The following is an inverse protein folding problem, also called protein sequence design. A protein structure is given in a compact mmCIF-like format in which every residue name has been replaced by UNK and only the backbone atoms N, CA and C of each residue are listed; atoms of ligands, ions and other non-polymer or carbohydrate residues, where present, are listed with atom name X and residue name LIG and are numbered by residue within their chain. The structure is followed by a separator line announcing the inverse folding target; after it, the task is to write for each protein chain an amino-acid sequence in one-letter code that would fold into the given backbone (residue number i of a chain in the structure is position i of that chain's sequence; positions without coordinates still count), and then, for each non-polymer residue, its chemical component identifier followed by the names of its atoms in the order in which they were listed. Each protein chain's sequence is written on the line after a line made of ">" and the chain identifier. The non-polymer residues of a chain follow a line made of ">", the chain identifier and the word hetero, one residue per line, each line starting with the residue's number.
data_IF_264231394072
#
_entry.id   IF_264231394072
#
_cell.length_a   1.000
_cell.length_b   1.000
_cell.length_c   1.000
_cell.angle_alpha   90.00
_cell.angle_beta   90.00
_cell.angle_gamma   90.00
#
_symmetry.space_group_name_H-M   'P 1'
#
loop_
_entity.id
_entity.type
_entity.pdbx_description
1 polymer ?
#
# COMPACT_ATOMS: atom_id res chain seq x y z
N UNK A 1 -21.47 -3.06 50.98
CA UNK A 1 -20.95 -4.33 50.44
C UNK A 1 -20.21 -4.60 49.25
N UNK A 2 -18.86 -4.30 49.38
CA UNK A 2 -18.17 -4.67 48.05
C UNK A 2 -17.73 -6.32 48.03
N UNK A 3 -18.47 -6.69 46.92
CA UNK A 3 -17.90 -8.19 46.68
C UNK A 3 -16.83 -7.68 45.46
N UNK A 4 -16.07 -8.59 46.18
CA UNK A 4 -14.49 -8.74 45.87
C UNK A 4 -14.15 -10.50 44.65
N UNK A 5 -14.29 -10.07 43.55
CA UNK A 5 -14.44 -10.70 42.62
C UNK A 5 -12.86 -11.45 42.88
N UNK A 6 -13.27 -13.24 42.87
CA UNK A 6 -11.55 -14.22 43.19
C UNK A 6 -11.20 -14.08 41.76
N UNK A 7 -10.20 -13.95 42.02
CA UNK A 7 -9.13 -14.57 40.46
C UNK A 7 -9.07 -15.62 39.83
N UNK A 8 -9.25 -15.81 38.77
CA UNK A 8 -9.69 -17.35 38.23
C UNK A 8 -8.94 -18.48 38.67
N UNK A 9 -7.46 -18.30 38.95
CA UNK A 9 -6.64 -19.47 40.02
C UNK A 9 -7.66 -20.14 41.52
N UNK A 10 -8.11 -18.83 41.82
CA UNK A 10 -8.76 -19.18 43.33
C UNK A 10 -10.43 -20.13 43.00
N UNK A 11 -10.66 -19.63 42.00
CA UNK A 11 -12.45 -20.01 41.45
C UNK A 11 -12.03 -21.70 40.87
N UNK A 12 -11.02 -21.97 40.28
CA UNK A 12 -10.52 -23.11 39.86
C UNK A 12 -10.72 -24.00 40.78
N UNK A 13 -9.62 -23.68 41.85
CA UNK A 13 -9.25 -24.49 42.83
C UNK A 13 -10.39 -24.83 44.03
N UNK A 14 -11.59 -23.79 44.31
CA UNK A 14 -12.91 -24.02 45.04
C UNK A 14 -13.52 -24.67 44.45
N UNK A 15 -13.72 -24.82 42.76
CA UNK A 15 -14.56 -25.67 42.40
C UNK A 15 -13.79 -27.40 41.85
N UNK A 16 -12.47 -27.48 42.42
CA UNK A 16 -11.97 -28.82 42.30
C UNK A 16 -12.19 -29.26 43.65
N UNK A 17 -12.18 -28.42 45.09
CA UNK A 17 -12.78 -28.87 45.95
C UNK A 17 -14.07 -29.28 46.30
N UNK A 18 -14.88 -28.38 45.71
CA UNK A 18 -16.45 -28.90 45.97
C UNK A 18 -16.59 -30.15 44.85
N UNK A 19 -16.14 -30.36 43.59
CA UNK A 19 -16.55 -30.96 43.14
C UNK A 19 -16.12 -32.19 43.78
N UNK A 20 -14.83 -32.46 44.26
CA UNK A 20 -14.21 -33.88 45.44
C UNK A 20 -15.47 -34.24 46.30
N UNK A 21 -15.62 -33.31 47.22
CA UNK A 21 -16.62 -33.26 47.86
C UNK A 21 -18.33 -34.01 47.95
N UNK A 22 -18.73 -32.87 46.74
CA UNK A 22 -19.98 -33.61 46.11
C UNK A 22 -19.78 -34.67 45.73
N UNK A 23 -18.58 -35.27 45.06
CA UNK A 23 -18.68 -36.88 44.70
C UNK A 23 -18.57 -37.36 45.75
N UNK A 24 -18.08 -37.10 46.84
CA UNK A 24 -17.63 -38.55 47.95
C UNK A 24 -19.05 -38.25 49.08
N UNK A 25 -19.89 -37.17 48.61
CA UNK A 25 -20.94 -36.97 49.68
C UNK A 25 -22.31 -37.42 48.99
N UNK A 26 -22.17 -37.26 47.70
CA UNK A 26 -23.52 -37.62 46.99
C UNK A 26 -23.36 -38.40 45.53
N UNK A 27 -22.81 -39.78 45.63
CA UNK A 27 -22.38 -40.16 44.56
C UNK A 27 -23.04 -40.71 43.59
N UNK A 28 -24.44 -40.55 43.51
CA UNK A 28 -25.30 -40.73 42.46
C UNK A 28 -26.38 -39.30 42.25
N UNK A 29 -25.95 -38.30 42.46
CA UNK A 29 -25.95 -37.05 42.21
C UNK A 29 -25.99 -35.99 41.21
N UNK A 30 -26.81 -35.45 40.15
CA UNK A 30 -26.50 -35.29 39.18
C UNK A 30 -25.55 -33.83 39.16
N UNK A 31 -25.38 -33.53 39.99
CA UNK A 31 -24.39 -32.19 40.34
C UNK A 31 -22.71 -31.73 39.68
N UNK A 32 -22.26 -33.88 40.43
CA UNK A 32 -21.20 -33.77 39.51
C UNK A 32 -20.89 -33.52 37.68
N UNK A 33 -22.27 -34.40 37.27
CA UNK A 33 -21.35 -34.07 35.87
C UNK A 33 -22.26 -32.35 35.23
N UNK A 34 -23.07 -31.56 36.26
CA UNK A 34 -23.34 -30.31 35.67
C UNK A 34 -21.58 -29.39 35.91
N UNK A 35 -21.07 -29.99 37.44
CA UNK A 35 -19.78 -29.01 37.48
C UNK A 35 -18.51 -29.91 36.24
N UNK A 36 -18.95 -30.87 35.27
CA UNK A 36 -17.92 -31.60 34.47
C UNK A 36 -18.25 -30.76 33.27
N UNK A 37 -19.28 -30.13 33.06
CA UNK A 37 -20.08 -29.69 31.75
C UNK A 37 -20.01 -28.19 32.20
N UNK A 38 -19.66 -27.67 32.96
CA UNK A 38 -19.66 -26.26 33.16
C UNK A 38 -17.94 -26.09 32.58
N UNK A 39 -17.10 -27.22 32.97
CA UNK A 39 -15.53 -27.14 32.79
C UNK A 39 -15.44 -26.93 31.69
N UNK A 40 -15.86 -28.00 30.98
CA UNK A 40 -15.55 -28.19 29.34
C UNK A 40 -16.01 -26.89 28.70
N UNK A 41 -16.99 -26.50 29.20
CA UNK A 41 -17.48 -25.54 28.38
C UNK A 41 -16.86 -24.42 28.47
N UNK A 42 -16.31 -23.98 30.07
CA UNK A 42 -15.20 -22.57 29.95
C UNK A 42 -14.12 -22.81 28.85
N UNK A 43 -13.77 -24.14 28.92
CA UNK A 43 -12.24 -24.47 28.62
C UNK A 43 -12.65 -24.07 26.57
N UNK A 44 -13.76 -25.10 26.43
CA UNK A 44 -14.25 -24.68 24.84
C UNK A 44 -14.08 -23.16 24.17
N UNK A 45 -14.81 -22.39 24.94
CA UNK A 45 -15.43 -20.85 24.85
C UNK A 45 -13.73 -20.10 24.65
N UNK A 46 -13.24 -20.30 25.95
CA UNK A 46 -11.88 -19.59 25.68
C UNK A 46 -11.25 -20.48 24.68
N UNK A 47 -10.97 -21.13 24.16
CA UNK A 47 -10.11 -21.75 22.81
C UNK A 47 -10.85 -21.52 21.45
N UNK A 48 -12.07 -21.33 21.78
CA UNK A 48 -13.02 -20.39 20.76
C UNK A 48 -12.48 -18.71 20.29
N UNK A 49 -12.82 -18.16 21.59
CA UNK A 49 -11.80 -17.00 21.53
C UNK A 49 -10.97 -16.75 21.02
N UNK A 50 -9.85 -17.48 21.03
CA UNK A 50 -8.13 -17.33 21.57
C UNK A 50 -8.04 -17.45 19.42
N UNK A 51 -8.80 -18.59 19.03
CA UNK A 51 -8.95 -19.32 17.81
C UNK A 51 -9.72 -17.59 16.90
N UNK A 52 -10.33 -17.22 17.07
CA UNK A 52 -11.10 -15.90 17.02
C UNK A 52 -10.25 -14.70 16.69
N UNK A 53 -9.50 -14.25 17.86
CA UNK A 53 -8.57 -13.57 17.77
C UNK A 53 -7.13 -13.82 16.48
N UNK A 54 -6.97 -15.43 17.08
CA UNK A 54 -5.75 -15.78 16.09
C UNK A 54 -6.04 -14.99 14.68
N UNK A 55 -7.39 -15.82 14.37
CA UNK A 55 -7.60 -15.55 13.08
C UNK A 55 -7.40 -13.98 12.61
N UNK A 56 -8.84 -13.17 13.41
CA UNK A 56 -8.61 -11.74 13.29
C UNK A 56 -7.30 -10.71 12.97
N UNK A 57 -6.38 -11.26 13.89
CA UNK A 57 -4.94 -10.92 14.07
C UNK A 57 -4.18 -11.60 12.47
N UNK A 58 -4.50 -12.79 12.25
CA UNK A 58 -3.82 -13.04 11.05
C UNK A 58 -4.62 -12.37 9.43
N UNK A 59 -6.39 -12.29 9.33
CA UNK A 59 -6.61 -10.77 8.49
C UNK A 59 -5.95 -10.10 8.32
N UNK A 60 -5.62 -9.40 9.54
CA UNK A 60 -5.86 -8.06 9.92
C UNK A 60 -3.74 -7.92 9.84
N UNK A 61 -2.89 -8.83 9.75
CA UNK A 61 -1.48 -9.21 10.05
C UNK A 61 -0.79 -8.88 7.82
N UNK A 62 -2.31 -9.65 6.95
CA UNK A 62 -2.07 -9.87 5.97
C UNK A 62 -2.11 -8.48 5.32
N UNK A 63 -3.30 -7.85 5.29
CA UNK A 63 -3.51 -6.55 4.97
C UNK A 63 -2.49 -5.82 5.65
N UNK A 64 -1.82 -5.80 6.39
CA UNK A 64 -0.81 -4.71 6.76
C UNK A 64 0.61 -4.97 6.03
N UNK A 65 0.67 -6.54 5.74
CA UNK A 65 2.42 -6.84 5.09
C UNK A 65 2.02 -6.28 3.64
N UNK A 66 0.45 -6.71 2.68
CA UNK A 66 0.42 -6.43 1.67
C UNK A 66 0.31 -4.71 0.96
N UNK A 67 -0.18 -4.13 1.89
CA UNK A 67 0.09 -2.45 2.12
C UNK A 67 1.77 -2.54 1.83
N UNK A 68 2.19 -3.01 2.87
CA UNK A 68 3.77 -2.27 2.93
C UNK A 68 4.33 -2.68 1.62
N UNK A 69 4.26 -3.83 1.13
CA UNK A 69 4.87 -4.21 -0.33
C UNK A 69 4.39 -3.18 -1.53
N UNK A 70 3.12 -3.31 -1.47
CA UNK A 70 2.42 -2.04 -2.46
C UNK A 70 2.73 -1.14 -2.79
N UNK A 71 2.76 -0.57 -1.04
CA UNK A 71 3.42 1.28 -1.00
C UNK A 71 4.69 1.11 -1.34
N UNK A 72 5.47 0.30 -1.50
CA UNK A 72 7.23 0.24 -1.50
C UNK A 72 7.24 0.33 -3.06
N UNK A 73 6.50 -0.95 -3.93
CA UNK A 73 6.61 -0.97 -5.20
C UNK A 73 5.87 0.40 -5.51
N UNK A 74 4.67 1.35 -4.99
CA UNK A 74 4.66 2.43 -5.88
C UNK A 74 5.57 3.58 -5.53
N UNK A 75 6.01 3.41 -4.21
CA UNK A 75 7.71 4.45 -4.57
C UNK A 75 8.34 4.53 -5.46
N UNK A 76 8.52 3.17 -5.63
CA UNK A 76 10.07 2.98 -6.60
C UNK A 76 9.32 3.62 -8.14
N UNK A 77 7.81 3.07 -8.88
CA UNK A 77 7.41 3.71 -9.85
C UNK A 77 7.02 5.35 -9.40
N UNK A 78 7.50 5.90 -8.49
CA UNK A 78 7.22 7.67 -8.23
C UNK A 78 8.93 8.02 -8.70
N UNK A 79 9.69 6.84 -8.03
CA UNK A 79 11.02 7.31 -8.55
C UNK A 79 11.38 7.18 -9.99
N UNK A 80 10.83 6.19 -10.74
CA UNK A 80 11.03 6.25 -12.20
C UNK A 80 10.38 7.42 -12.60
N UNK A 81 9.03 7.69 -12.33
CA UNK A 81 8.40 9.26 -13.00
C UNK A 81 9.55 9.93 -12.85
N UNK A 82 10.01 10.40 -11.78
CA UNK A 82 11.25 11.73 -11.68
C UNK A 82 12.12 11.33 -12.14
N UNK A 83 12.84 9.88 -12.36
CA UNK A 83 14.18 10.10 -13.06
C UNK A 83 13.74 10.35 -14.33
N UNK A 84 12.89 9.58 -14.80
CA UNK A 84 12.27 10.06 -16.16
C UNK A 84 12.15 12.19 -16.56
N UNK A 85 11.86 12.21 -15.66
CA UNK A 85 11.55 13.92 -15.77
C UNK A 85 13.05 14.59 -15.35
N UNK A 86 13.82 14.11 -14.59
CA UNK A 86 15.30 14.65 -14.79
C UNK A 86 16.06 14.35 -15.90
N UNK A 87 15.98 13.39 -16.55
CA UNK A 87 16.44 13.19 -17.87
C UNK A 87 15.85 14.16 -18.72
N UNK A 88 14.70 14.94 -18.78
CA UNK A 88 14.22 16.02 -19.23
C UNK A 88 14.40 16.90 -19.27
N UNK A 89 15.57 17.43 -18.29
CA UNK A 89 16.29 19.13 -18.02
C UNK A 89 16.90 19.73 -18.98
N UNK A 90 17.16 18.71 -19.54
CA UNK A 90 18.53 19.39 -20.66
C UNK A 90 17.77 19.80 -22.23
N UNK A 91 16.19 18.48 -22.25
CA UNK A 91 15.61 18.78 -23.30
C UNK A 91 14.73 19.86 -23.38
N UNK A 92 15.01 20.68 -23.92
CA UNK A 92 14.66 22.42 -23.82
C UNK A 92 14.14 22.48 -25.46
N UNK A 93 13.16 22.99 -26.26
CA UNK A 93 12.68 23.34 -27.21
C UNK A 93 13.02 24.58 -27.80
N UNK A 94 13.43 25.34 -26.97
CA UNK A 94 13.23 27.11 -27.20
C UNK A 94 15.08 27.24 -27.73
N UNK A 95 16.12 26.08 -27.36
CA UNK A 95 17.39 25.89 -27.59
C UNK A 95 17.17 25.34 -29.04
N UNK A 96 16.14 25.06 -30.06
CA UNK A 96 16.96 24.79 -31.26
C UNK A 96 16.41 25.98 -32.36
N UNK A 97 16.22 27.24 -31.54
CA UNK A 97 15.48 28.05 -32.22
C UNK A 97 17.22 28.46 -32.72
N UNK A 98 17.13 29.21 -34.20
CA UNK A 98 18.45 30.01 -34.56
C UNK A 98 18.82 31.20 -33.89
N UNK A 99 18.19 31.95 -33.45
CA UNK A 99 18.53 32.52 -32.47
C UNK A 99 19.07 32.70 -31.20
N UNK A 100 19.34 31.61 -30.70
CA UNK A 100 19.80 31.24 -29.18
C UNK A 100 21.05 31.37 -29.11
N UNK A 101 21.47 32.17 -27.87
CA UNK A 101 22.99 32.53 -27.62
C UNK A 101 23.40 31.70 -26.62
N UNK A 102 24.32 30.96 -27.23
CA UNK A 102 24.86 30.23 -26.68
C UNK A 102 26.11 30.94 -25.33
N UNK A 103 25.93 30.11 -23.88
CA UNK A 103 27.11 30.67 -22.93
C UNK A 103 28.23 29.62 -22.74
N UNK A 104 29.31 29.63 -22.46
CA UNK A 104 30.26 28.59 -21.93
C UNK A 104 29.77 27.69 -21.21
N UNK A 105 28.78 27.39 -20.28
CA UNK A 105 28.00 26.44 -19.42
C UNK A 105 26.70 26.01 -20.28
N UNK A 106 26.34 26.18 -21.45
CA UNK A 106 25.54 25.99 -22.23
C UNK A 106 25.56 24.13 -22.71
N UNK A 107 24.39 23.42 -22.04
CA UNK A 107 24.38 22.02 -22.54
C UNK A 107 24.44 21.53 -24.39
N UNK A 108 25.60 20.70 -24.20
CA UNK A 108 25.31 20.35 -25.81
C UNK A 108 24.08 20.16 -26.20
N UNK A 109 23.77 20.47 -27.48
CA UNK A 109 22.57 20.29 -28.22
C UNK A 109 23.03 19.07 -29.05
N UNK A 110 22.86 17.65 -29.20
CA UNK A 110 23.19 16.56 -29.94
C UNK A 110 21.65 15.53 -30.81
N UNK A 111 20.56 16.67 -30.49
CA UNK A 111 19.72 16.31 -31.14
C UNK A 111 19.50 16.76 -32.06
N UNK A 112 18.31 16.21 -33.12
CA UNK A 112 17.49 17.52 -33.96
C UNK A 112 16.33 17.53 -33.40
N UNK A 113 15.48 18.39 -34.06
CA UNK A 113 13.99 18.89 -33.30
C UNK A 113 13.16 17.34 -33.98
N UNK A 114 13.24 16.59 -35.31
CA UNK A 114 12.73 15.50 -35.31
C UNK A 114 13.10 14.03 -33.91
N UNK A 115 14.06 14.17 -33.72
CA UNK A 115 15.00 13.44 -32.89
C UNK A 115 14.85 13.39 -31.52
N UNK A 116 14.49 15.04 -31.03
CA UNK A 116 14.15 15.54 -29.71
C UNK A 116 12.33 14.72 -29.72
N UNK A 117 11.98 15.26 -30.34
CA UNK A 117 10.08 14.86 -30.39
C UNK A 117 9.70 13.17 -30.20
N UNK A 118 10.66 12.90 -30.97
CA UNK A 118 10.51 11.21 -30.88
C UNK A 118 10.72 11.08 -29.12
N UNK A 119 11.58 11.25 -28.48
CA UNK A 119 12.44 11.24 -27.29
C UNK A 119 11.72 11.25 -26.49
N UNK A 120 11.16 12.93 -26.69
CA UNK A 120 9.95 13.37 -25.59
C UNK A 120 8.50 12.49 -26.15
N UNK A 121 8.35 11.51 -26.69
CA UNK A 121 7.10 10.95 -26.93
C UNK A 121 7.55 9.59 -26.29
N UNK A 122 8.30 9.11 -26.38
CA UNK A 122 8.86 7.47 -25.80
C UNK A 122 9.06 8.11 -24.18
N UNK A 123 9.17 9.13 -23.61
CA UNK A 123 9.17 9.87 -22.44
C UNK A 123 7.67 9.74 -21.71
N UNK A 124 6.53 9.93 -22.61
CA UNK A 124 5.03 10.26 -22.22
C UNK A 124 4.82 8.44 -22.55
N UNK A 125 5.15 8.00 -23.17
CA UNK A 125 4.91 6.32 -22.96
C UNK A 125 5.44 6.26 -22.13
N UNK A 126 6.72 5.95 -21.49
CA UNK A 126 6.79 5.68 -20.20
C UNK A 126 6.58 6.16 -18.84
N UNK A 127 5.87 7.60 -19.06
CA UNK A 127 4.96 7.69 -17.81
C UNK A 127 3.63 7.18 -18.05
N UNK A 128 3.12 7.06 -18.78
CA UNK A 128 2.00 6.44 -19.45
C UNK A 128 1.75 4.79 -18.65
N UNK A 129 2.86 4.04 -18.96
CA UNK A 129 3.13 2.79 -18.33
C UNK A 129 3.18 2.81 -16.92
N UNK A 130 4.14 3.88 -16.61
CA UNK A 130 4.13 3.95 -14.71
C UNK A 130 2.79 4.04 -14.14
N UNK A 131 2.06 4.97 -14.90
CA UNK A 131 0.38 5.09 -14.43
C UNK A 131 -0.20 3.81 -14.18
N UNK A 132 -0.04 3.39 -15.49
CA UNK A 132 -1.20 2.06 -15.50
C UNK A 132 -0.76 0.54 -14.76
N UNK A 133 0.98 0.69 -14.59
CA UNK A 133 1.37 -0.21 -13.88
C UNK A 133 0.75 0.29 -12.17
N UNK A 134 0.71 1.09 -11.62
CA UNK A 134 0.33 1.60 -10.79
C UNK A 134 -0.92 1.74 -10.61
N UNK A 135 -1.78 1.55 -11.29
CA UNK A 135 -3.33 0.73 -11.19
C UNK A 135 -3.76 -0.45 -10.82
N UNK A 136 -2.30 -1.53 -11.49
CA UNK A 136 -2.83 -3.05 -10.90
C UNK A 136 -2.90 -3.47 -9.46
N UNK A 137 -1.71 -2.29 -8.97
CA UNK A 137 -1.65 -2.69 -7.48
C UNK A 137 -2.95 -2.48 -6.47
N UNK A 138 -4.54 -2.08 -7.28
CA UNK A 138 -5.31 -1.59 -6.06
C UNK A 138 -6.45 -2.55 -7.00
N UNK A 139 -6.32 -2.65 -8.11
CA UNK A 139 -7.25 -3.45 -8.90
C UNK A 139 -8.17 -4.78 -8.03
N UNK A 140 -7.05 -5.68 -7.50
CA UNK A 140 -7.86 -6.53 -6.82
C UNK A 140 -7.07 -6.34 -4.92
N UNK A 141 -7.10 -4.87 -5.01
CA UNK A 141 -6.40 -4.89 -3.12
C UNK A 141 -7.50 -3.93 -2.67
N UNK A 142 -7.76 -3.77 -2.05
CA UNK A 142 -9.04 -2.95 -1.13
C UNK A 142 -8.17 -1.93 -0.38
N UNK A 143 -7.59 -0.99 -0.56
CA UNK A 143 -6.81 -0.57 0.50
C UNK A 143 -7.20 0.74 0.43
N UNK A 144 -7.62 1.46 1.19
CA UNK A 144 -7.75 3.15 1.02
C UNK A 144 -6.34 4.04 0.98
N UNK A 145 -5.04 3.49 1.56
CA UNK A 145 -3.97 4.25 1.50
C UNK A 145 -3.03 3.75 0.48
N UNK A 146 -2.93 2.62 -0.33
CA UNK A 146 -2.55 2.33 -1.52
C UNK A 146 -3.36 2.91 -2.61
N UNK A 147 -4.64 3.36 -2.55
CA UNK A 147 -5.22 3.67 -3.38
C UNK A 147 -4.90 5.18 -3.53
N UNK A 148 -5.13 5.78 -2.25
CA UNK A 148 -4.57 7.22 -2.37
C UNK A 148 -3.12 7.50 -3.50
N UNK A 149 -1.77 6.62 -2.68
CA UNK A 149 -0.68 6.67 -3.20
C UNK A 149 -0.52 6.79 -4.94
N UNK A 150 -1.74 5.36 -5.38
CA UNK A 150 -2.07 5.14 -6.84
C UNK A 150 -2.55 6.40 -7.64
N UNK A 151 -3.50 7.26 -6.95
CA UNK A 151 -4.07 8.39 -7.76
C UNK A 151 -2.74 9.39 -7.72
N UNK A 152 -2.27 9.56 -6.49
CA UNK A 152 -1.11 10.46 -6.85
C UNK A 152 -0.36 10.29 -7.69
N UNK A 153 0.19 9.02 -8.11
CA UNK A 153 1.24 8.76 -9.06
C UNK A 153 0.76 8.82 -10.33
N UNK A 154 -0.46 8.70 -10.37
CA UNK A 154 -1.57 8.78 -11.59
C UNK A 154 -1.49 10.32 -12.03
N UNK A 155 -1.25 10.91 -11.20
CA UNK A 155 -1.79 12.63 -10.85
C UNK A 155 0.05 13.14 -11.74
N UNK A 156 0.89 13.05 -10.80
CA UNK A 156 1.91 12.72 -11.33
C UNK A 156 2.11 12.68 -12.85
N UNK A 157 2.04 11.45 -13.44
CA UNK A 157 2.51 10.93 -14.46
C UNK A 157 2.01 11.74 -15.41
N UNK A 158 0.36 11.72 -15.24
CA UNK A 158 -0.38 12.76 -15.94
C UNK A 158 0.30 14.51 -16.22
N UNK A 159 0.50 14.83 -14.89
CA UNK A 159 0.92 16.17 -14.77
C UNK A 159 2.20 16.37 -15.84
N UNK A 160 3.51 15.37 -15.43
CA UNK A 160 4.39 15.26 -16.21
C UNK A 160 4.52 15.07 -18.18
N UNK A 161 3.61 14.06 -17.51
CA UNK A 161 3.08 14.30 -19.73
C UNK A 161 2.78 15.50 -20.04
N UNK A 162 1.96 16.27 -19.64
CA UNK A 162 1.43 17.47 -19.61
C UNK A 162 2.58 18.00 -19.93
N UNK A 163 3.42 18.08 -19.41
CA UNK A 163 4.61 19.53 -19.62
C UNK A 163 5.37 19.06 -20.91
N UNK A 164 5.57 17.72 -20.72
CA UNK A 164 6.42 16.70 -22.48
C UNK A 164 5.28 17.58 -23.28
N UNK A 165 3.97 17.20 -23.71
CA UNK A 165 3.37 17.82 -24.48
C UNK A 165 3.39 19.25 -25.05
N UNK A 166 3.55 20.48 -24.05
CA UNK A 166 3.68 21.48 -24.11
C UNK A 166 4.78 21.86 -24.96
N UNK A 167 6.18 21.02 -24.58
CA UNK A 167 7.55 20.79 -25.10
C UNK A 167 7.13 20.75 -26.50
N UNK A 168 6.77 19.49 -26.86
CA UNK A 168 6.51 18.91 -28.09
C UNK A 168 5.69 19.85 -28.73
N UNK A 169 5.01 21.09 -28.53
CA UNK A 169 4.15 21.80 -29.11
C UNK A 169 4.90 23.13 -29.56
N UNK A 170 5.77 23.75 -28.43
CA UNK A 170 7.12 24.69 -28.87
C UNK A 170 7.79 24.41 -30.05
N UNK A 171 8.25 23.45 -30.05
CA UNK A 171 9.14 22.18 -31.12
C UNK A 171 8.20 22.54 -32.70
N UNK A 172 6.97 22.58 -32.59
CA UNK A 172 6.50 22.15 -33.73
C UNK A 172 6.34 23.87 -34.26
N UNK A 173 6.14 24.83 -33.19
CA UNK A 173 5.85 26.25 -33.72
C UNK A 173 7.17 26.40 -34.10
N UNK A 174 8.59 26.15 -33.84
CA UNK A 174 9.93 26.92 -34.56
C UNK A 174 10.32 25.95 -35.41
N UNK A 175 9.69 24.95 -36.05
CA UNK A 175 10.01 23.88 -37.13
C UNK A 175 8.94 24.40 -38.19
N UNK A 176 7.75 25.16 -37.70
CA UNK A 176 7.08 25.72 -38.64
C UNK A 176 7.79 26.87 -39.14
N UNK A 177 8.48 28.18 -37.65
CA UNK A 177 8.50 29.02 -38.24
C UNK A 177 9.94 29.28 -38.85
N UNK A 178 10.58 28.09 -39.28
CA UNK A 178 11.90 28.32 -39.86
C UNK A 178 11.86 27.19 -41.09
N UNK A 179 10.53 27.27 -41.45
CA UNK A 179 10.32 26.82 -42.78
C UNK A 179 9.57 28.14 -44.22
#
# INVERSE_FOLDING_TARGET
>A
MTYRKPGSEKTLKTIKVLHNRISERFPHSSLSGVCEVITIAESVINDIIFIGIAIFFLVTAEVRIKRGRALEALRDLRALSHVIDMHQLTKDPAKISKNSTQTPSSPSRTMSAFELTRYLDYCSEMLALTGKISALYVQNFNDSVVLAAVNELETLTTSLSRKIWQKIIILHKFEEAGR
#
